data_IF_013274115218
#
_entry.id   IF_013274115218
#
_cell.length_a   1.000
_cell.length_b   1.000
_cell.length_c   1.000
_cell.angle_alpha   90.00
_cell.angle_beta   90.00
_cell.angle_gamma   90.00
#
_symmetry.space_group_name_H-M   'P 1'
#
loop_
_entity.id
_entity.type
_entity.pdbx_description
1 polymer ?
#
# COMPACT_ATOMS: atom_id res chain seq x y z
N UNK A 1 38.24 -7.40 40.81
CA UNK A 1 37.12 -6.44 40.84
C UNK A 1 36.70 -5.65 39.23
N UNK A 2 38.03 -5.92 38.81
CA UNK A 2 37.91 -5.34 37.04
C UNK A 2 36.86 -6.19 36.43
N UNK A 3 36.47 -7.37 36.40
CA UNK A 3 35.95 -8.60 35.85
C UNK A 3 34.21 -8.64 35.60
N UNK A 4 33.95 -7.99 37.04
CA UNK A 4 32.44 -7.69 36.79
C UNK A 4 31.65 -6.68 36.50
N UNK A 5 32.72 -5.40 36.35
CA UNK A 5 32.31 -4.43 35.60
C UNK A 5 31.78 -4.54 33.81
N UNK A 6 32.98 -5.59 33.67
CA UNK A 6 32.67 -5.66 31.82
C UNK A 6 31.36 -6.48 31.43
N UNK A 7 30.68 -7.33 32.37
CA UNK A 7 29.93 -7.96 32.47
C UNK A 7 28.35 -7.24 32.45
N UNK A 8 28.42 -6.79 33.56
CA UNK A 8 26.56 -5.92 33.56
C UNK A 8 26.78 -4.62 32.19
N UNK A 9 27.96 -4.07 31.26
CA UNK A 9 28.20 -3.15 30.23
C UNK A 9 27.67 -4.07 29.00
N UNK A 10 27.61 -5.42 29.05
CA UNK A 10 27.53 -5.85 28.17
C UNK A 10 25.76 -6.52 28.03
N UNK A 11 25.01 -6.34 29.28
CA UNK A 11 23.66 -6.76 29.58
C UNK A 11 22.69 -5.62 29.06
N UNK A 12 23.30 -3.99 28.64
CA UNK A 12 22.66 -3.34 28.94
C UNK A 12 22.54 -3.19 27.35
N UNK A 13 23.57 -3.40 26.28
CA UNK A 13 23.18 -3.13 24.86
C UNK A 13 22.16 -4.20 24.09
N UNK A 14 21.17 -5.04 24.84
CA UNK A 14 20.56 -6.15 24.05
C UNK A 14 19.17 -4.93 23.92
N UNK A 15 18.65 -4.73 25.42
CA UNK A 15 17.58 -4.27 25.71
C UNK A 15 16.87 -3.05 24.53
N UNK A 16 17.53 -1.99 24.38
CA UNK A 16 17.10 -1.12 23.54
C UNK A 16 16.99 -1.10 21.68
N UNK A 17 16.53 -2.25 21.39
CA UNK A 17 16.55 -2.36 19.70
C UNK A 17 14.79 -2.38 19.45
N UNK A 18 14.43 -1.48 18.93
CA UNK A 18 13.11 -1.46 18.56
C UNK A 18 12.79 -2.28 18.41
N UNK A 19 12.32 -3.79 18.56
CA UNK A 19 11.37 -4.22 17.81
C UNK A 19 10.48 -4.03 16.54
N UNK A 20 10.82 -4.08 15.45
CA UNK A 20 10.04 -3.45 14.90
C UNK A 20 8.29 -4.75 14.93
N UNK A 21 7.73 -3.81 15.81
CA UNK A 21 6.23 -4.43 16.02
C UNK A 21 5.90 -5.27 14.68
N UNK A 22 5.61 -6.72 14.14
CA UNK A 22 5.22 -7.72 13.07
C UNK A 22 3.77 -7.40 12.97
N UNK A 23 3.40 -6.40 12.24
CA UNK A 23 1.59 -6.43 11.89
C UNK A 23 1.49 -7.17 10.88
N UNK A 24 0.41 -8.30 10.96
CA UNK A 24 0.07 -9.53 10.74
C UNK A 24 -0.15 -8.73 8.80
N UNK A 25 0.59 -9.54 7.56
CA UNK A 25 0.30 -8.80 6.63
C UNK A 25 -1.05 -9.48 5.95
N UNK A 26 -1.90 -8.38 5.30
CA UNK A 26 -3.38 -9.06 4.88
C UNK A 26 -3.48 -9.65 3.93
N UNK A 27 -4.00 -10.88 3.74
CA UNK A 27 -4.37 -11.70 2.83
C UNK A 27 -4.68 -11.09 1.31
N UNK A 28 -3.89 -11.18 0.31
CA UNK A 28 -4.30 -10.94 -1.18
C UNK A 28 -6.21 -10.17 -1.62
N UNK A 29 -6.63 -11.24 -1.20
CA UNK A 29 -8.17 -10.93 -1.45
C UNK A 29 -8.41 -9.16 -0.43
N UNK A 30 -8.17 -9.46 0.97
CA UNK A 30 -8.57 -8.13 1.44
C UNK A 30 -7.99 -7.17 0.95
N UNK A 31 -6.25 -6.96 0.78
CA UNK A 31 -5.60 -6.13 0.55
C UNK A 31 -6.73 -5.69 -1.21
N UNK A 32 -6.75 -6.37 -2.13
CA UNK A 32 -7.63 -6.20 -3.08
C UNK A 32 -8.71 -5.38 -2.73
N UNK A 33 -9.76 -5.76 -1.82
CA UNK A 33 -11.02 -5.36 -1.49
C UNK A 33 -10.85 -3.69 -0.67
N UNK A 34 -9.49 -3.82 -0.18
CA UNK A 34 -9.51 -2.40 0.69
C UNK A 34 -9.44 -1.22 -0.34
N UNK A 35 -8.42 -1.26 -1.97
CA UNK A 35 -7.46 -0.98 -2.94
C UNK A 35 -9.40 -0.82 -3.70
N UNK A 36 -10.29 -1.63 -3.51
CA UNK A 36 -11.67 -1.35 -4.17
C UNK A 36 -12.43 -0.63 -4.14
N UNK A 37 -12.28 -0.56 -2.64
CA UNK A 37 -13.36 0.56 -1.79
C UNK A 37 -12.80 1.94 -1.94
N UNK A 38 -11.14 2.02 -1.81
CA UNK A 38 -11.12 3.15 -2.17
C UNK A 38 -11.25 3.65 -3.65
N UNK A 39 -10.77 2.85 -5.24
CA UNK A 39 -11.76 2.93 -5.93
C UNK A 39 -13.89 3.73 -6.22
N UNK A 40 -14.18 2.74 -5.46
CA UNK A 40 -15.85 3.09 -5.04
C UNK A 40 -15.95 4.62 -4.49
N UNK A 41 -15.20 4.99 -3.47
CA UNK A 41 -15.38 6.06 -2.58
C UNK A 41 -14.74 7.29 -4.13
N UNK A 42 -13.68 7.39 -4.91
CA UNK A 42 -13.25 7.98 -5.55
C UNK A 42 -14.38 8.21 -6.37
N UNK A 43 -15.02 6.80 -6.95
CA UNK A 43 -16.01 7.01 -8.43
C UNK A 43 -17.47 7.82 -7.72
N UNK A 44 -17.46 7.51 -6.82
CA UNK A 44 -18.84 7.93 -5.92
C UNK A 44 -19.19 9.69 -5.98
N UNK A 45 -17.33 9.88 -5.60
CA UNK A 45 -17.44 11.73 -5.33
C UNK A 45 -16.75 12.76 -6.71
N UNK A 46 -17.40 13.51 -7.38
CA UNK A 46 -17.24 14.15 -8.25
C UNK A 46 -15.98 14.81 -7.77
N UNK A 47 -16.13 15.71 -6.55
CA UNK A 47 -14.55 16.05 -6.11
C UNK A 47 -13.41 15.15 -6.05
N UNK A 48 -13.57 14.37 -5.62
CA UNK A 48 -12.56 13.64 -5.85
C UNK A 48 -12.15 12.72 -7.35
N UNK A 49 -12.82 12.64 -8.34
CA UNK A 49 -12.83 12.53 -9.58
C UNK A 49 -12.41 14.23 -10.30
N UNK A 50 -12.33 15.13 -9.92
CA UNK A 50 -12.03 16.58 -10.71
C UNK A 50 -10.00 16.41 -9.87
N UNK A 51 -9.82 16.00 -9.13
CA UNK A 51 -8.17 16.26 -8.15
C UNK A 51 -7.65 14.67 -8.79
N UNK A 52 -6.45 14.72 -9.51
CA UNK A 52 -5.60 14.05 -10.51
C UNK A 52 -4.60 13.09 -9.05
N UNK A 53 -4.41 13.82 -7.75
CA UNK A 53 -3.48 13.10 -6.11
C UNK A 53 -4.47 11.66 -6.18
N UNK A 54 -5.95 12.14 -6.20
CA UNK A 54 -6.81 11.06 -5.63
C UNK A 54 -6.63 10.24 -6.36
N UNK A 55 -7.00 9.82 -7.86
CA UNK A 55 -6.71 8.86 -8.89
C UNK A 55 -5.26 8.53 -8.61
N UNK A 56 -4.20 8.86 -9.05
CA UNK A 56 -2.82 8.37 -8.28
C UNK A 56 -2.94 7.52 -6.82
N UNK A 57 -3.61 7.99 -5.87
CA UNK A 57 -3.87 6.93 -4.54
C UNK A 57 -4.52 5.98 -5.18
N UNK A 58 -5.54 5.52 -5.69
CA UNK A 58 -5.73 4.46 -5.96
C UNK A 58 -5.73 4.11 -6.79
N UNK A 59 -4.73 3.73 -7.80
CA UNK A 59 -3.73 3.46 -9.14
C UNK A 59 -2.55 2.57 -7.91
N UNK A 60 -2.06 3.64 -7.14
CA UNK A 60 -1.05 3.30 -6.31
C UNK A 60 -1.67 1.76 -5.30
N UNK A 61 -2.59 1.80 -4.69
CA UNK A 61 -3.15 0.87 -3.91
C UNK A 61 -3.16 -0.10 -4.86
N UNK A 62 -3.65 -0.52 -6.13
CA UNK A 62 -4.02 -1.60 -6.90
C UNK A 62 -2.05 -2.20 -6.79
N UNK A 63 -1.51 -1.29 -7.68
CA UNK A 63 0.49 -1.37 -7.38
C UNK A 63 0.37 -2.09 -5.97
N UNK A 64 0.33 -1.75 -5.22
CA UNK A 64 0.63 -2.27 -4.02
C UNK A 64 0.22 -3.65 -3.96
N UNK A 65 -0.82 -3.89 -4.22
CA UNK A 65 -1.69 -5.26 -4.25
C UNK A 65 -0.91 -6.20 -5.41
N UNK A 66 -0.86 -6.10 -6.34
CA UNK A 66 0.47 -6.39 -7.19
C UNK A 66 1.94 -6.52 -6.92
N UNK A 67 2.13 -5.81 -6.28
CA UNK A 67 3.88 -6.34 -5.64
C UNK A 67 4.05 -6.94 -4.31
N UNK A 68 2.61 -6.83 -3.20
CA UNK A 68 3.08 -7.49 -2.15
C UNK A 68 2.28 -8.82 -2.88
N UNK A 69 1.85 -9.23 -3.66
CA UNK A 69 1.21 -10.60 -4.22
C UNK A 69 1.47 -10.81 -5.80
N UNK A 70 2.71 -10.95 -6.42
CA UNK A 70 2.96 -11.27 -7.49
C UNK A 70 2.41 -12.69 -8.01
N UNK A 71 2.65 -13.47 -7.18
CA UNK A 71 2.13 -14.99 -8.04
C UNK A 71 0.80 -15.12 -7.77
N UNK A 72 -0.25 -14.57 -7.09
CA UNK A 72 -1.39 -14.79 -7.25
C UNK A 72 -2.10 -14.53 -8.54
N UNK A 73 -2.16 -15.67 -8.87
CA UNK A 73 -3.23 -15.90 -10.13
C UNK A 73 -4.58 -15.05 -10.45
N UNK A 74 -5.27 -14.83 -8.90
CA UNK A 74 -6.69 -14.18 -9.07
C UNK A 74 -6.50 -12.85 -8.82
N UNK A 75 -5.93 -12.29 -8.13
CA UNK A 75 -5.52 -10.58 -7.57
C UNK A 75 -4.69 -10.10 -8.25
N UNK A 76 -3.57 -10.96 -8.44
CA UNK A 76 -2.50 -9.66 -9.44
C UNK A 76 -3.01 -9.76 -10.98
N UNK A 77 -3.42 -10.05 -11.63
CA UNK A 77 -4.00 -9.92 -12.90
C UNK A 77 -4.98 -9.00 -12.59
N UNK A 78 -5.73 -9.19 -11.55
CA UNK A 78 -7.41 -7.97 -11.32
C UNK A 78 -6.46 -6.43 -11.15
N UNK A 79 -5.80 -6.64 -10.87
CA UNK A 79 -5.04 -5.58 -9.92
C UNK A 79 -4.22 -4.38 -10.89
N UNK A 80 -3.27 -5.51 -11.80
CA UNK A 80 -3.08 -5.05 -13.40
C UNK A 80 -3.81 -4.41 -14.28
N UNK A 81 -5.25 -4.67 -14.28
CA UNK A 81 -6.36 -4.48 -15.28
C UNK A 81 -7.25 -3.23 -14.60
N UNK A 82 -7.53 -3.11 -13.51
CA UNK A 82 -7.82 -2.13 -12.22
C UNK A 82 -6.60 -0.62 -13.21
N UNK A 83 -5.48 -0.93 -12.20
CA UNK A 83 -4.71 -0.17 -13.08
C UNK A 83 -5.03 0.70 -14.49
N UNK A 84 -4.38 -0.27 -15.34
CA UNK A 84 -4.86 -0.23 -16.83
C UNK A 84 -6.07 1.03 -17.14
N UNK A 85 -6.99 0.54 -16.30
CA UNK A 85 -8.77 0.86 -16.33
C UNK A 85 -8.32 2.35 -16.00
N UNK A 86 -7.91 2.33 -14.65
CA UNK A 86 -7.84 3.70 -13.80
C UNK A 86 -6.71 4.80 -14.50
N UNK A 87 -6.16 4.58 -15.10
CA UNK A 87 -5.13 5.62 -15.99
C UNK A 87 -5.81 5.94 -17.25
N UNK A 88 -6.39 5.04 -18.00
CA UNK A 88 -7.50 5.68 -18.84
C UNK A 88 -8.96 6.57 -18.66
N UNK A 89 -9.22 5.90 -17.48
CA UNK A 89 -10.17 7.06 -17.09
C UNK A 89 -9.36 8.52 -16.18
N UNK A 90 -8.85 8.32 -16.12
CA UNK A 90 -7.68 9.42 -15.22
C UNK A 90 -7.50 10.60 -16.45
N UNK A 91 -7.01 9.93 -17.79
CA UNK A 91 -6.82 10.78 -18.73
C UNK A 91 -8.10 11.37 -19.56
N UNK A 92 -8.89 10.47 -19.40
CA UNK A 92 -10.42 11.42 -19.85
C UNK A 92 -11.16 12.42 -18.83
N UNK A 93 -10.33 12.39 -17.71
CA UNK A 93 -11.14 13.27 -16.58
C UNK A 93 -10.13 14.20 -16.38
N UNK A 94 -8.97 13.94 -16.78
CA UNK A 94 -8.01 15.40 -16.98
C UNK A 94 -8.06 15.80 -18.60
N UNK A 95 -7.85 15.27 -19.36
CA UNK A 95 -8.43 15.41 -20.69
C UNK A 95 -9.69 16.41 -21.10
N UNK A 96 -10.67 16.63 -20.52
CA UNK A 96 -12.06 17.24 -20.64
C UNK A 96 -11.81 18.94 -20.13
N UNK A 97 -10.82 19.49 -20.49
CA UNK A 97 -10.56 20.98 -20.24
C UNK A 97 -9.75 21.38 -21.03
N UNK A 98 -9.98 21.01 -22.21
CA UNK A 98 -9.55 21.51 -24.04
C UNK A 98 -10.80 21.35 -24.80
#
# INVERSE_FOLDING_TARGET
MLRFFIIGLCLCLVIGAPTKAFSAQKGPKAQYLDAYRAYKRLSRSPRLRKDRRSWIRVISAFRKVYLTWPDNQKYAPKSLYMMAKLYRELYGYSGKRQ
#
